data_IF_378769463681
#
_entry.id   IF_378769463681
#
_cell.length_a   1.000
_cell.length_b   1.000
_cell.length_c   1.000
_cell.angle_alpha   90.00
_cell.angle_beta   90.00
_cell.angle_gamma   90.00
#
_symmetry.space_group_name_H-M   'P 1'
#
loop_
_entity.id
_entity.type
_entity.pdbx_description
1 polymer ?
#
# COMPACT_ATOMS: atom_id res chain seq x y z
N UNK A 1 4.85 -42.05 -47.24
CA UNK A 1 3.39 -42.35 -45.78
C UNK A 1 3.66 -42.33 -43.92
N UNK A 2 4.08 -42.64 -43.70
CA UNK A 2 5.26 -43.27 -42.25
C UNK A 2 5.22 -41.35 -41.89
N UNK A 3 6.15 -40.87 -42.48
CA UNK A 3 7.07 -39.34 -42.06
C UNK A 3 6.25 -38.47 -41.60
N UNK A 4 4.54 -38.60 -42.32
CA UNK A 4 3.26 -37.37 -41.99
C UNK A 4 2.52 -37.27 -40.21
N UNK A 5 2.44 -38.69 -40.29
CA UNK A 5 1.95 -39.27 -38.73
C UNK A 5 3.32 -38.84 -37.64
N UNK A 6 4.46 -38.80 -37.84
CA UNK A 6 5.25 -38.81 -36.90
C UNK A 6 5.84 -37.45 -37.13
N UNK A 7 5.47 -36.49 -37.90
CA UNK A 7 5.12 -35.14 -37.59
C UNK A 7 4.43 -34.16 -36.84
N UNK A 8 2.68 -34.58 -37.16
CA UNK A 8 1.94 -34.25 -36.85
C UNK A 8 1.51 -34.41 -35.37
N UNK A 9 2.64 -36.04 -34.40
CA UNK A 9 2.56 -36.40 -33.21
C UNK A 9 3.05 -35.15 -32.65
N UNK A 10 4.65 -35.01 -33.20
CA UNK A 10 5.46 -34.02 -32.81
C UNK A 10 4.75 -32.49 -32.31
N UNK A 11 4.32 -31.83 -33.96
CA UNK A 11 3.36 -30.92 -33.35
C UNK A 11 2.39 -30.35 -32.63
N UNK A 12 1.51 -31.75 -32.46
CA UNK A 12 1.09 -31.75 -31.32
C UNK A 12 1.56 -31.54 -29.60
N UNK A 13 2.38 -32.49 -29.34
CA UNK A 13 3.03 -32.78 -28.32
C UNK A 13 3.73 -31.42 -27.72
N UNK A 14 4.68 -30.23 -28.78
CA UNK A 14 5.09 -29.15 -28.55
C UNK A 14 3.74 -28.03 -28.70
N UNK A 15 2.42 -28.14 -28.97
CA UNK A 15 1.46 -27.56 -28.65
C UNK A 15 1.18 -27.84 -27.49
N UNK A 16 0.87 -28.31 -26.65
CA UNK A 16 0.51 -29.29 -25.70
C UNK A 16 1.14 -28.35 -24.94
N UNK A 17 2.17 -28.95 -24.67
CA UNK A 17 4.00 -28.43 -23.81
C UNK A 17 3.74 -26.99 -24.16
N UNK A 18 3.84 -26.05 -25.09
CA UNK A 18 3.17 -24.65 -24.79
C UNK A 18 2.41 -23.99 -24.26
N UNK A 19 0.84 -24.75 -24.28
CA UNK A 19 -0.19 -24.24 -23.56
C UNK A 19 -0.39 -24.83 -22.32
N UNK A 20 0.64 -26.13 -21.62
CA UNK A 20 0.61 -25.96 -20.61
C UNK A 20 1.40 -24.96 -19.92
N UNK A 21 3.11 -25.03 -20.30
CA UNK A 21 3.71 -24.04 -19.70
C UNK A 21 3.07 -22.76 -20.07
N UNK A 22 2.05 -22.15 -20.58
CA UNK A 22 1.21 -21.07 -20.77
C UNK A 22 0.03 -20.84 -19.42
N UNK A 23 0.00 -22.28 -19.11
CA UNK A 23 -1.22 -22.05 -17.99
C UNK A 23 -0.22 -22.26 -16.56
N UNK A 24 0.55 -22.64 -16.66
CA UNK A 24 1.45 -22.63 -15.48
C UNK A 24 2.80 -21.20 -15.22
N UNK A 25 1.95 -20.24 -16.01
CA UNK A 25 2.61 -19.14 -16.11
C UNK A 25 1.54 -17.99 -14.84
N UNK A 26 1.84 -17.86 -14.20
CA UNK A 26 1.22 -16.52 -13.13
C UNK A 26 0.26 -17.40 -12.82
N UNK A 27 -0.20 -17.91 -11.96
CA UNK A 27 -1.06 -17.54 -10.75
C UNK A 27 -0.82 -16.29 -9.52
N UNK A 28 -0.99 -15.24 -10.48
CA UNK A 28 -0.36 -13.98 -10.09
C UNK A 28 -1.84 -13.80 -8.84
N UNK A 29 -1.24 -14.26 -7.38
CA UNK A 29 -1.86 -13.76 -6.22
C UNK A 29 -2.23 -12.45 -5.84
N UNK A 30 -3.38 -11.53 -6.93
CA UNK A 30 -3.83 -10.73 -6.33
C UNK A 30 -4.44 -10.77 -4.91
N UNK A 31 -3.57 -9.74 -4.15
CA UNK A 31 -3.76 -9.97 -2.85
C UNK A 31 -4.26 -8.74 -2.84
N UNK A 32 -5.39 -8.94 -1.88
CA UNK A 32 -6.32 -7.35 -1.67
C UNK A 32 -5.23 -6.51 -0.27
N UNK A 33 -5.44 -5.05 -0.73
CA UNK A 33 -5.02 -4.13 0.01
C UNK A 33 -5.25 -4.07 1.81
N UNK A 34 -6.66 -5.17 1.90
CA UNK A 34 -6.98 -5.32 3.00
C UNK A 34 -5.95 -6.61 4.37
N UNK A 35 -5.33 -7.45 3.29
CA UNK A 35 -3.96 -8.20 3.48
C UNK A 35 -2.93 -7.41 3.44
N UNK A 36 -2.86 -6.48 3.51
CA UNK A 36 -1.46 -6.27 3.69
C UNK A 36 -0.96 -5.72 5.06
N UNK A 37 0.38 -5.92 5.29
CA UNK A 37 0.65 -5.11 7.05
C UNK A 37 1.92 -4.31 6.41
N UNK A 38 1.87 -3.32 7.66
CA UNK A 38 2.91 -2.34 7.11
C UNK A 38 3.61 -2.37 8.90
N UNK A 39 5.33 -1.46 8.45
CA UNK A 39 6.20 -2.35 9.58
C UNK A 39 7.06 -1.08 9.77
N UNK A 40 8.24 -0.84 10.04
CA UNK A 40 8.93 0.93 10.60
C UNK A 40 9.74 1.04 9.18
N UNK A 41 9.83 -0.43 8.45
CA UNK A 41 10.61 -0.40 7.12
C UNK A 41 9.72 0.52 6.25
N UNK A 42 8.50 -0.19 5.87
CA UNK A 42 7.32 0.48 5.06
C UNK A 42 7.31 1.72 5.06
N UNK A 43 7.30 2.12 6.84
CA UNK A 43 7.49 3.78 6.67
C UNK A 43 6.14 4.81 6.26
N UNK A 44 5.18 4.07 5.73
CA UNK A 44 3.67 4.52 5.62
C UNK A 44 2.60 2.91 6.57
N UNK A 45 1.44 4.09 6.96
CA UNK A 45 0.74 3.47 7.60
C UNK A 45 -0.49 3.77 6.59
N UNK A 46 -1.55 2.44 6.70
CA UNK A 46 -3.42 2.82 6.30
C UNK A 46 -4.23 3.22 7.45
N UNK A 47 -4.77 4.11 7.16
CA UNK A 47 -5.91 4.50 8.14
C UNK A 47 -6.53 3.07 7.83
N UNK A 48 -6.61 2.38 9.05
CA UNK A 48 -8.02 1.33 9.57
C UNK A 48 -9.38 1.26 9.02
N UNK A 49 -10.03 2.52 8.22
CA UNK A 49 -11.45 2.50 8.10
C UNK A 49 -11.51 2.72 6.93
N UNK A 50 -10.67 2.87 5.90
CA UNK A 50 -10.82 2.85 4.17
C UNK A 50 -9.90 3.51 3.80
N UNK A 51 -9.48 3.74 2.30
CA UNK A 51 -9.34 3.83 1.37
C UNK A 51 -9.65 4.90 0.21
N UNK A 52 -9.65 5.71 -0.41
CA UNK A 52 -10.16 6.64 -1.57
C UNK A 52 -10.22 5.10 -3.22
N UNK A 53 -9.48 4.80 -3.21
CA UNK A 53 -9.28 3.34 -4.30
C UNK A 53 -9.40 3.93 -5.89
N UNK A 54 -8.91 5.44 -5.88
CA UNK A 54 -8.91 6.15 -6.97
C UNK A 54 -7.72 7.60 -6.93
N UNK A 55 -7.01 6.92 -8.16
CA UNK A 55 -6.36 8.95 -7.68
C UNK A 55 -7.27 9.88 -7.99
N UNK A 56 -8.53 9.95 -8.82
CA UNK A 56 -9.39 11.10 -8.54
C UNK A 56 -10.30 11.22 -7.70
N UNK A 57 -10.34 12.84 -6.82
CA UNK A 57 -11.54 13.24 -6.31
C UNK A 57 -11.99 14.39 -7.14
N UNK A 58 -13.30 14.70 -6.28
CA UNK A 58 -13.66 16.50 -6.38
C UNK A 58 -13.92 16.73 -5.23
N UNK A 59 -13.76 18.08 -4.84
CA UNK A 59 -14.23 18.56 -3.69
C UNK A 59 -15.30 20.08 -3.91
N UNK A 60 -15.92 20.49 -3.08
CA UNK A 60 -15.94 22.18 -3.00
C UNK A 60 -15.64 22.55 -1.67
N UNK A 61 -15.90 24.56 -1.79
CA UNK A 61 -15.82 24.70 -0.69
C UNK A 61 -17.58 25.02 0.43
N UNK A 62 -17.56 25.05 1.42
CA UNK A 62 -18.82 25.36 1.64
C UNK A 62 -19.74 27.13 1.34
N UNK A 63 -18.51 27.79 1.63
CA UNK A 63 -19.11 28.85 0.70
C UNK A 63 -18.00 29.68 -0.02
N UNK A 64 -18.34 30.29 -0.17
CA UNK A 64 -17.47 31.60 -1.42
C UNK A 64 -16.50 32.42 -0.24
N UNK A 65 -16.68 32.59 0.77
CA UNK A 65 -15.77 33.25 2.10
C UNK A 65 -15.01 32.11 2.30
N UNK A 66 -15.13 30.82 2.22
CA UNK A 66 -14.28 29.98 2.71
C UNK A 66 -13.31 29.52 1.68
N UNK A 67 -13.72 30.02 -0.07
CA UNK A 67 -12.95 30.10 -1.04
C UNK A 67 -11.82 30.87 -1.38
N UNK A 68 -12.74 32.14 -0.91
CA UNK A 68 -11.63 33.58 -1.15
C UNK A 68 -10.48 33.64 0.30
N UNK A 69 -11.04 33.49 1.14
CA UNK A 69 -10.24 32.90 2.74
C UNK A 69 -8.68 31.80 1.80
N UNK A 70 -9.06 30.92 1.96
CA UNK A 70 -8.21 29.57 1.74
C UNK A 70 -7.65 28.34 0.37
N UNK A 71 -8.45 28.74 -0.37
CA UNK A 71 -8.16 28.05 -1.70
C UNK A 71 -7.16 27.76 -2.41
N UNK A 72 -6.12 28.89 -1.97
CA UNK A 72 -4.45 29.18 -2.62
C UNK A 72 -3.98 27.70 -1.77
N UNK A 73 -4.01 27.97 -0.05
CA UNK A 73 -3.41 26.51 0.42
C UNK A 73 -3.85 25.40 0.04
N UNK A 74 -5.29 24.95 -0.18
CA UNK A 74 -5.75 23.83 -0.54
C UNK A 74 -5.39 23.14 -1.86
N UNK A 75 -5.24 24.72 -2.60
CA UNK A 75 -4.13 24.40 -3.85
C UNK A 75 -2.95 24.05 -3.91
N UNK A 76 -2.25 24.37 -3.37
CA UNK A 76 -0.39 24.12 -2.73
C UNK A 76 -0.68 22.84 -2.29
N UNK A 77 -1.59 22.75 -0.69
CA UNK A 77 -1.58 21.86 -0.11
C UNK A 77 -1.66 19.78 -0.71
N UNK A 78 -2.75 20.38 -2.33
CA UNK A 78 -2.65 19.06 -2.98
C UNK A 78 -1.73 18.79 -3.60
N UNK A 79 -1.37 20.40 -4.66
CA UNK A 79 0.36 19.78 -5.43
C UNK A 79 1.11 18.99 -4.60
N UNK A 80 1.21 19.61 -3.35
CA UNK A 80 2.86 18.80 -2.84
C UNK A 80 2.34 16.99 -3.01
N UNK A 81 1.52 16.66 -3.19
CA UNK A 81 1.02 15.00 -3.61
C UNK A 81 1.70 14.81 -5.31
N UNK A 82 1.49 15.59 -6.21
CA UNK A 82 2.23 15.68 -7.76
C UNK A 82 0.90 14.77 -8.31
N UNK A 83 1.46 14.00 -9.27
CA UNK A 83 0.76 13.12 -9.97
C UNK A 83 0.36 12.31 -9.59
N UNK A 84 0.75 11.65 -8.18
CA UNK A 84 -0.40 10.66 -7.61
C UNK A 84 -1.68 10.91 -7.09
N UNK A 85 -2.29 11.85 -7.48
CA UNK A 85 -3.69 12.35 -7.25
C UNK A 85 -3.93 13.03 -7.96
N UNK A 86 -5.18 13.37 -7.99
CA UNK A 86 -6.42 14.29 -8.94
C UNK A 86 -7.23 14.90 -8.14
N UNK A 87 -6.98 16.03 -7.17
CA UNK A 87 -8.20 16.17 -6.70
C UNK A 87 -8.24 17.55 -6.42
N UNK A 88 -9.39 17.74 -7.86
CA UNK A 88 -10.08 19.07 -8.11
C UNK A 88 -11.38 19.70 -8.02
N UNK A 89 -11.27 20.69 -7.84
CA UNK A 89 -12.38 22.05 -7.78
C UNK A 89 -13.75 21.72 -8.08
N UNK A 90 -14.72 21.26 -7.98
CA UNK A 90 -15.82 21.21 -8.86
C UNK A 90 -17.18 21.46 -7.87
N UNK A 91 -17.78 22.69 -7.75
CA UNK A 91 -18.72 23.78 -7.03
C UNK A 91 -19.67 23.06 -7.03
N UNK A 92 -20.30 21.81 -7.32
CA UNK A 92 -21.19 20.84 -7.51
C UNK A 92 -20.49 19.28 -6.98
N UNK A 93 -19.50 19.25 -6.42
CA UNK A 93 -19.15 17.78 -5.68
C UNK A 93 -19.69 17.65 -4.42
N UNK A 94 -19.96 16.41 -4.84
CA UNK A 94 -21.06 15.36 -3.32
C UNK A 94 -20.30 14.92 -3.02
N UNK A 95 -18.77 14.23 -2.61
CA UNK A 95 -17.63 14.03 -2.31
C UNK A 95 -17.11 14.90 -1.32
N UNK A 96 -16.60 15.74 -1.64
CA UNK A 96 -15.26 16.18 -0.72
C UNK A 96 -15.83 17.52 -0.66
N UNK A 97 -15.19 18.23 0.64
CA UNK A 97 -16.09 19.68 1.55
C UNK A 97 -14.83 19.82 2.22
N UNK A 98 -14.35 21.60 1.93
CA UNK A 98 -13.20 22.10 2.86
C UNK A 98 -14.76 23.04 3.36
N UNK A 99 -14.65 22.73 4.95
CA UNK A 99 -15.24 23.97 5.75
C UNK A 99 -14.60 24.44 6.88
N UNK A 100 -14.59 25.47 7.35
CA UNK A 100 -13.99 26.42 8.28
C UNK A 100 -14.82 26.43 9.27
N UNK A 101 -14.47 26.34 10.82
CA UNK A 101 -14.75 26.34 12.04
C UNK A 101 -13.85 27.49 12.97
N UNK A 102 -14.28 28.43 13.96
CA UNK A 102 -13.86 29.09 14.45
C UNK A 102 -13.51 28.16 16.01
N UNK A 103 -13.87 26.83 16.53
CA UNK A 103 -13.89 25.80 17.44
C UNK A 103 -12.54 26.04 17.75
N UNK A 104 -12.06 25.79 19.16
CA UNK A 104 -10.78 25.56 19.34
C UNK A 104 -10.26 23.83 20.07
N UNK A 105 -10.00 23.29 18.97
CA UNK A 105 -10.05 21.69 19.55
C UNK A 105 -8.90 21.26 19.87
N UNK A 106 -7.66 22.09 19.72
CA UNK A 106 -6.08 21.74 19.85
C UNK A 106 -5.82 21.34 18.64
N UNK A 107 -6.18 21.77 17.17
CA UNK A 107 -5.95 21.27 16.33
C UNK A 107 -6.05 22.25 15.24
N UNK A 108 -5.19 21.96 13.95
CA UNK A 108 -5.40 23.03 12.93
C UNK A 108 -6.32 22.74 11.70
N UNK A 109 -6.25 21.80 11.79
CA UNK A 109 -7.41 20.66 10.65
C UNK A 109 -7.74 19.32 11.21
N UNK A 110 -8.70 19.12 10.42
CA UNK A 110 -9.13 17.78 10.61
C UNK A 110 -9.60 17.12 9.23
N UNK A 111 -9.90 15.96 9.03
CA UNK A 111 -10.94 14.89 8.14
C UNK A 111 -11.31 14.02 8.58
N UNK A 112 -12.33 14.03 8.17
CA UNK A 112 -13.79 12.95 8.84
C UNK A 112 -13.87 12.41 7.22
N UNK A 113 -13.98 11.19 7.27
CA UNK A 113 -14.55 10.39 6.35
C UNK A 113 -15.73 9.62 6.17
N UNK A 114 -16.18 9.23 5.14
CA UNK A 114 -17.46 8.06 5.30
C UNK A 114 -16.71 7.13 4.18
N UNK A 115 -17.46 5.78 4.31
CA UNK A 115 -17.21 4.61 3.76
C UNK A 115 -17.72 3.72 2.88
N UNK A 116 -18.28 3.38 1.81
CA UNK A 116 -18.83 1.57 1.49
C UNK A 116 -18.50 0.71 1.83
N UNK A 117 -19.35 0.02 3.12
CA UNK A 117 -18.73 -1.02 3.75
C UNK A 117 -18.86 -2.56 2.57
N UNK A 118 -18.63 -2.36 1.55
CA UNK A 118 -18.57 -3.63 0.82
C UNK A 118 -17.61 -3.32 0.14
N UNK A 119 -16.65 -1.87 -0.23
CA UNK A 119 -15.61 -2.03 -0.85
C UNK A 119 -14.53 -0.97 0.45
N UNK A 120 -14.61 -0.93 1.49
CA UNK A 120 -14.15 0.38 2.45
C UNK A 120 -13.74 1.55 1.32
N UNK A 121 -14.27 1.59 0.66
CA UNK A 121 -13.74 2.82 -0.36
C UNK A 121 -14.66 4.16 0.05
N UNK A 122 -13.63 5.84 0.52
CA UNK A 122 -14.28 6.69 0.68
C UNK A 122 -15.15 6.90 -0.42
N UNK A 123 -16.61 7.18 0.68
CA UNK A 123 -17.69 7.28 -0.12
C UNK A 123 -17.91 9.09 0.09
N UNK A 124 -17.75 9.90 1.18
CA UNK A 124 -17.21 11.27 1.12
C UNK A 124 -16.50 11.75 2.16
N UNK A 125 -16.09 12.53 2.29
CA UNK A 125 -14.98 13.49 3.03
C UNK A 125 -15.16 14.83 3.53
N UNK A 126 -14.79 15.50 4.60
CA UNK A 126 -14.49 16.74 5.19
C UNK A 126 -13.08 16.76 5.51
N UNK A 127 -13.01 18.53 4.76
CA UNK A 127 -11.79 18.62 5.70
C UNK A 127 -11.77 19.86 6.23
N UNK A 128 -11.93 20.05 7.77
CA UNK A 128 -12.33 21.52 8.62
C UNK A 128 -11.29 21.72 8.65
N UNK A 129 -10.98 22.99 8.29
CA UNK A 129 -9.82 24.43 8.87
C UNK A 129 -10.05 25.13 9.70
N UNK A 130 -9.78 24.69 11.23
CA UNK A 130 -9.83 25.44 12.59
C UNK A 130 -9.09 26.85 11.97
N UNK A 131 -10.24 28.26 11.98
CA UNK A 131 -8.69 29.10 11.70
C UNK A 131 -8.37 29.34 12.72
N UNK A 132 -8.77 29.87 13.87
CA UNK A 132 -8.02 29.96 15.30
C UNK A 132 -6.72 29.70 15.48
N UNK A 133 -6.11 28.40 15.01
CA UNK A 133 -5.32 27.39 14.87
C UNK A 133 -4.41 28.10 13.23
N UNK A 134 -5.15 27.54 12.59
CA UNK A 134 -4.29 27.43 11.22
C UNK A 134 -4.47 29.09 10.51
N UNK A 135 -4.84 30.26 11.18
CA UNK A 135 -4.68 31.66 10.78
C UNK A 135 -3.44 31.75 10.89
N UNK A 136 -2.97 31.65 12.07
CA UNK A 136 -1.63 31.96 12.94
C UNK A 136 -0.69 31.83 11.90
N UNK A 137 -0.64 30.22 11.28
CA UNK A 137 0.48 29.22 10.41
C UNK A 137 0.89 30.02 10.21
N UNK A 138 2.66 30.10 9.75
CA UNK A 138 3.25 29.94 8.29
C UNK A 138 2.36 29.69 7.23
N UNK A 139 2.93 30.62 5.71
CA UNK A 139 1.81 29.74 4.67
C UNK A 139 2.50 28.32 4.28
N UNK A 140 3.75 28.26 4.31
CA UNK A 140 4.07 26.88 4.68
C UNK A 140 3.71 25.50 5.31
N UNK A 141 3.62 26.23 6.50
CA UNK A 141 2.65 25.20 7.35
C UNK A 141 1.29 25.15 7.14
N UNK A 142 0.37 25.85 6.81
CA UNK A 142 -0.71 25.81 6.31
C UNK A 142 -0.78 25.13 4.74
N UNK A 143 0.39 25.21 4.06
CA UNK A 143 0.22 24.17 2.73
C UNK A 143 0.21 22.94 3.33
N UNK A 144 1.24 22.44 4.58
CA UNK A 144 1.54 21.02 4.61
C UNK A 144 0.32 20.31 5.52
N UNK A 145 0.18 21.51 6.41
CA UNK A 145 -1.24 20.98 7.21
C UNK A 145 -2.28 20.31 6.31
N UNK A 146 -2.96 21.33 4.82
CA UNK A 146 -3.55 20.51 4.54
C UNK A 146 -2.92 19.54 3.31
N UNK A 147 -1.61 19.09 3.03
CA UNK A 147 -1.23 18.07 2.75
C UNK A 147 -1.93 16.95 3.39
N UNK A 148 -1.07 17.04 4.64
CA UNK A 148 -1.13 16.06 5.66
C UNK A 148 -2.64 15.84 5.64
N UNK A 149 -4.18 16.41 6.06
CA UNK A 149 -5.18 16.19 5.92
C UNK A 149 -5.78 15.63 4.65
N UNK A 150 -4.93 15.58 3.12
CA UNK A 150 -5.17 14.90 1.90
C UNK A 150 -4.68 13.45 2.08
N UNK A 151 -3.82 13.66 2.99
CA UNK A 151 -3.31 12.23 3.20
C UNK A 151 -4.10 11.44 3.59
N UNK A 152 -4.89 12.07 5.15
CA UNK A 152 -5.60 11.32 5.68
C UNK A 152 -7.22 11.21 4.74
N UNK A 153 -7.36 11.63 3.65
CA UNK A 153 -8.46 11.41 2.83
C UNK A 153 -8.21 10.14 1.72
N UNK A 154 -6.87 10.47 1.31
CA UNK A 154 -6.90 9.33 0.33
C UNK A 154 -6.97 7.77 1.40
N UNK A 155 -6.20 7.37 2.87
CA UNK A 155 -5.77 6.71 3.43
C UNK A 155 -4.83 6.46 4.39
N UNK A 156 -3.84 7.47 3.91
CA UNK A 156 -3.17 6.83 5.04
C UNK A 156 -3.30 7.56 6.45
N UNK A 157 -2.38 6.73 7.20
CA UNK A 157 -3.07 7.09 8.74
C UNK A 157 -1.43 7.68 9.10
N UNK A 158 -1.35 8.23 10.32
CA UNK A 158 -0.27 8.90 10.77
C UNK A 158 0.97 7.71 11.02
N UNK A 159 2.07 8.27 11.28
CA UNK A 159 3.09 7.66 11.26
C UNK A 159 4.39 8.39 12.48
N UNK A 160 5.14 7.13 12.79
CA UNK A 160 6.01 8.29 13.98
C UNK A 160 7.44 8.43 13.45
N UNK A 161 7.30 9.04 12.05
CA UNK A 161 8.85 9.67 11.52
C UNK A 161 8.39 10.68 11.48
N UNK A 162 9.39 11.77 12.23
CA UNK A 162 9.36 13.32 12.49
C UNK A 162 9.68 14.14 11.03
N UNK A 163 9.92 13.74 9.84
CA UNK A 163 10.35 13.55 8.75
C UNK A 163 9.34 14.00 7.58
N UNK A 164 8.23 13.00 7.75
CA UNK A 164 7.02 12.88 6.83
C UNK A 164 5.74 13.76 6.90
N UNK A 165 5.34 13.74 6.35
CA UNK A 165 3.86 14.53 5.89
C UNK A 165 3.02 13.91 6.75
N UNK A 166 2.77 12.59 7.01
CA UNK A 166 1.86 12.34 7.98
C UNK A 166 2.09 12.02 9.41
N UNK A 167 3.42 12.86 9.88
CA UNK A 167 3.87 12.28 11.67
C UNK A 167 2.89 13.46 11.98
N UNK A 168 2.43 12.74 13.05
CA UNK A 168 1.28 13.32 13.96
C UNK A 168 1.11 14.53 14.42
N UNK A 169 2.48 15.43 14.76
CA UNK A 169 2.75 16.46 15.36
C UNK A 169 2.79 17.81 14.29
N UNK A 170 2.49 18.58 14.77
CA UNK A 170 2.14 20.21 14.26
C UNK A 170 3.39 20.82 13.40
N UNK A 171 4.39 20.36 12.59
CA UNK A 171 5.67 20.93 12.35
C UNK A 171 5.64 21.09 10.85
N UNK A 172 6.11 21.88 10.18
CA UNK A 172 6.32 21.74 8.85
C UNK A 172 7.15 20.62 8.08
N UNK A 173 6.50 19.54 7.70
CA UNK A 173 7.30 18.16 6.96
C UNK A 173 6.97 18.61 5.28
N UNK A 174 8.01 17.46 4.58
CA UNK A 174 7.07 17.37 3.50
C UNK A 174 6.26 16.20 2.88
N UNK A 175 6.40 16.02 2.21
CA UNK A 175 5.58 14.69 1.10
C UNK A 175 7.25 13.79 1.02
N UNK A 176 7.06 12.67 1.40
CA UNK A 176 8.43 11.94 0.99
C UNK A 176 8.15 10.71 0.35
N UNK A 177 8.99 10.24 -0.58
CA UNK A 177 8.75 8.87 -1.26
C UNK A 177 7.83 7.73 -0.60
N UNK A 178 8.74 7.43 0.93
CA UNK A 178 7.32 6.72 1.67
C UNK A 178 5.63 7.28 2.25
N UNK A 179 5.48 8.28 1.71
CA UNK A 179 4.51 8.75 1.46
C UNK A 179 3.60 8.57 0.10
N UNK A 180 4.51 8.41 -0.92
CA UNK A 180 4.17 8.60 -1.88
C UNK A 180 3.94 6.91 -2.97
N UNK A 181 4.90 6.06 -1.76
CA UNK A 181 4.69 4.65 -2.06
C UNK A 181 3.06 4.07 -1.03
N UNK A 182 2.63 4.76 0.10
CA UNK A 182 1.54 4.76 0.45
C UNK A 182 0.49 5.12 -0.26
N UNK A 183 0.48 6.25 -1.05
CA UNK A 183 -0.29 6.88 -1.59
C UNK A 183 -0.97 6.20 -3.01
N UNK A 184 0.21 5.67 -3.68
CA UNK A 184 -0.01 4.78 -4.72
C UNK A 184 -0.75 3.46 -4.64
N UNK A 185 -1.00 3.02 -3.65
CA UNK A 185 -1.49 1.96 -2.78
C UNK A 185 -3.15 2.35 -2.48
N UNK A 186 -3.33 3.49 -1.43
CA UNK A 186 -4.54 4.03 -1.22
C UNK A 186 -5.44 4.31 -2.68
N UNK A 187 -4.58 4.82 -3.47
CA UNK A 187 -5.53 4.91 -5.20
C UNK A 187 -5.60 3.82 -5.99
N UNK A 188 -5.36 2.58 -5.44
CA UNK A 188 -5.78 1.62 -6.62
C UNK A 188 -4.53 1.80 -7.82
N UNK A 189 -4.12 3.11 -7.82
CA UNK A 189 -2.90 2.81 -9.05
C UNK A 189 -1.86 1.45 -8.93
N UNK A 190 -1.85 0.97 -7.43
CA UNK A 190 -0.66 -0.18 -7.08
C UNK A 190 -1.82 -1.47 -6.22
N UNK A 191 -2.68 -1.69 -7.55
CA UNK A 191 -3.21 -2.82 -7.61
C UNK A 191 -2.69 -4.08 -7.39
N UNK A 192 -2.33 -5.00 -6.23
CA UNK A 192 -1.56 -6.37 -6.31
C UNK A 192 -2.18 -7.72 -7.20
N UNK A 193 -2.98 -7.19 -8.22
CA UNK A 193 -3.42 -8.30 -9.12
C UNK A 193 -2.55 -7.94 -9.77
N UNK A 194 -1.38 -7.02 -10.35
CA UNK A 194 -0.16 -7.59 -11.18
C UNK A 194 1.20 -8.16 -10.31
N UNK A 195 2.04 -8.06 -11.68
CA UNK A 195 3.15 -9.23 -11.37
C UNK A 195 3.92 -7.77 -11.11
N UNK A 196 4.26 -7.54 -9.44
CA UNK A 196 5.27 -6.48 -9.33
C UNK A 196 6.22 -7.56 -8.53
N UNK A 197 7.27 -6.44 -8.74
CA UNK A 197 8.50 -7.39 -8.42
C UNK A 197 8.68 -7.28 -6.53
N UNK A 198 8.68 -8.93 -5.99
CA UNK A 198 8.25 -8.84 -4.83
C UNK A 198 10.03 -9.15 -4.37
N UNK A 199 10.09 -8.96 -3.11
CA UNK A 199 11.11 -9.44 -1.92
C UNK A 199 10.90 -10.61 -1.34
N UNK A 200 11.25 -11.48 -0.83
CA UNK A 200 11.17 -12.47 0.48
C UNK A 200 12.19 -12.16 1.72
N UNK A 201 11.89 -12.03 2.73
CA UNK A 201 12.27 -11.60 4.26
C UNK A 201 11.93 -12.32 5.07
N UNK A 202 12.95 -13.14 5.51
CA UNK A 202 12.29 -14.12 6.76
C UNK A 202 11.60 -13.19 8.21
N UNK A 203 10.75 -13.86 8.25
CA UNK A 203 9.91 -13.56 9.54
C UNK A 203 10.11 -14.21 10.98
N UNK A 204 9.69 -15.27 10.62
CA UNK A 204 9.72 -16.55 11.38
C UNK A 204 10.52 -17.78 10.78
N UNK A 205 10.51 -19.37 11.68
CA UNK A 205 10.88 -20.32 11.13
C UNK A 205 10.21 -20.74 10.38
N UNK A 206 8.92 -20.64 10.22
CA UNK A 206 7.29 -21.10 9.55
C UNK A 206 6.94 -19.84 8.10
N UNK A 207 7.72 -18.42 8.41
CA UNK A 207 6.87 -17.81 7.97
C UNK A 207 7.79 -16.68 7.28
N UNK A 208 7.54 -15.86 6.01
CA UNK A 208 8.39 -14.86 5.50
C UNK A 208 7.42 -13.99 4.77
N UNK A 209 7.62 -12.91 5.03
CA UNK A 209 7.10 -11.84 4.79
C UNK A 209 7.70 -11.09 2.68
N UNK A 210 6.34 -11.37 2.04
CA UNK A 210 6.51 -11.34 0.98
C UNK A 210 6.03 -9.87 0.43
N UNK A 211 7.30 -9.06 0.39
CA UNK A 211 7.43 -7.49 0.22
C UNK A 211 7.42 -6.68 -1.11
N UNK A 212 6.29 -6.11 -1.56
CA UNK A 212 6.21 -5.00 -3.06
C UNK A 212 7.23 -4.36 -2.75
N UNK A 213 8.70 -4.61 -3.82
CA UNK A 213 8.90 -3.65 -3.97
C UNK A 213 8.85 -2.38 -4.51
N UNK A 214 7.92 -1.75 -4.97
CA UNK A 214 7.10 -0.62 -4.97
C UNK A 214 6.99 -0.13 -3.96
N UNK A 215 5.82 -0.11 -3.25
CA UNK A 215 5.44 0.29 -1.91
C UNK A 215 5.96 -0.05 -1.03
N UNK A 216 6.57 -1.27 -0.36
CA UNK A 216 7.05 -1.80 0.51
C UNK A 216 6.50 -2.14 1.99
N UNK A 217 5.17 -2.43 1.12
CA UNK A 217 4.13 -3.26 2.26
C UNK A 217 4.17 -4.54 2.16
N UNK A 218 3.86 -5.50 2.87
CA UNK A 218 4.32 -6.94 2.40
C UNK A 218 2.69 -7.94 3.13
N UNK A 219 2.63 -8.97 2.83
CA UNK A 219 1.94 -10.16 2.96
C UNK A 219 2.69 -10.93 4.23
N UNK A 220 2.50 -11.59 5.16
CA UNK A 220 3.05 -12.73 5.82
C UNK A 220 2.71 -14.08 4.69
N UNK A 221 3.65 -14.93 4.71
CA UNK A 221 3.42 -15.94 3.72
C UNK A 221 3.63 -17.39 4.85
N UNK A 222 2.89 -18.41 4.86
CA UNK A 222 3.30 -19.12 6.00
C UNK A 222 3.85 -20.33 5.00
N UNK A 223 4.76 -20.95 5.29
CA UNK A 223 5.31 -22.12 5.26
C UNK A 223 5.38 -23.69 5.56
N UNK A 224 4.85 -24.60 4.99
CA UNK A 224 5.14 -25.63 5.57
C UNK A 224 6.53 -26.60 5.72
N UNK A 225 6.89 -26.85 6.35
CA UNK A 225 8.39 -27.66 6.52
C UNK A 225 7.97 -28.91 6.62
N UNK A 226 9.13 -29.99 5.78
CA UNK A 226 9.55 -31.26 5.67
C UNK A 226 11.01 -31.20 6.40
N UNK A 227 10.99 -31.82 7.01
CA UNK A 227 12.27 -32.55 7.62
C UNK A 227 12.95 -34.05 7.41
N UNK A 228 14.14 -34.13 7.07
CA UNK A 228 14.47 -35.55 6.55
C UNK A 228 16.16 -35.66 7.00
N UNK A 229 16.45 -36.91 6.72
CA UNK A 229 17.84 -37.19 6.45
C UNK A 229 18.51 -37.75 5.13
N UNK A 230 19.27 -37.29 4.62
CA UNK A 230 20.07 -37.88 3.74
C UNK A 230 21.80 -38.15 3.79
N UNK A 231 22.13 -39.29 4.31
CA UNK A 231 23.68 -39.63 4.81
C UNK A 231 23.22 -38.76 6.10
N UNK A 232 25.05 -38.42 6.45
CA UNK A 232 25.68 -37.46 7.15
C UNK A 232 24.89 -35.87 7.14
N UNK A 233 23.57 -35.72 6.19
CA UNK A 233 23.41 -34.53 6.39
C UNK A 233 21.69 -34.65 6.74
N UNK A 234 21.10 -33.49 7.49
CA UNK A 234 20.06 -33.55 8.06
C UNK A 234 19.52 -32.03 6.94
N UNK A 235 18.00 -31.80 6.45
CA UNK A 235 17.54 -31.18 5.09
C UNK A 235 16.19 -31.02 5.62
N UNK A 236 16.13 -29.66 5.94
CA UNK A 236 14.33 -28.83 6.16
C UNK A 236 14.39 -28.28 4.54
N UNK A 237 13.10 -28.97 3.84
CA UNK A 237 12.20 -28.12 3.05
C UNK A 237 11.21 -27.50 3.11
N UNK A 238 11.62 -26.23 3.23
CA UNK A 238 9.86 -25.38 3.11
C UNK A 238 9.33 -24.98 2.03
N UNK A 239 8.00 -25.59 1.76
CA UNK A 239 7.39 -25.16 1.01
C UNK A 239 6.09 -24.07 1.47
N UNK A 240 6.26 -23.17 0.52
CA UNK A 240 5.79 -21.88 1.32
C UNK A 240 4.23 -21.83 -0.03
N UNK A 241 3.46 -21.03 0.71
CA UNK A 241 2.00 -21.13 -0.26
C UNK A 241 2.76 -19.28 -1.32
N UNK A 242 3.50 -18.80 -1.32
CA UNK A 242 3.88 -17.82 -2.46
C UNK A 242 4.97 -17.81 -3.05
N UNK A 243 5.12 -19.52 -3.04
CA UNK A 243 6.09 -20.42 -4.44
C UNK A 243 7.60 -20.22 -3.89
N UNK A 244 7.88 -19.39 -2.57
CA UNK A 244 9.11 -19.47 -2.44
C UNK A 244 9.66 -20.59 -1.53
N UNK A 245 10.03 -21.58 -2.35
CA UNK A 245 10.73 -23.12 -1.80
C UNK A 245 11.90 -23.01 -1.64
N UNK A 246 11.86 -23.19 -0.02
CA UNK A 246 13.41 -23.04 0.37
C UNK A 246 14.25 -24.51 0.59
N UNK A 247 15.74 -24.85 0.82
CA UNK A 247 16.29 -26.19 0.97
C UNK A 247 17.19 -25.77 2.06
N UNK A 248 17.39 -26.25 3.38
CA UNK A 248 18.19 -25.74 4.19
C UNK A 248 18.99 -27.22 4.91
N UNK A 249 20.04 -27.19 4.65
CA UNK A 249 20.77 -28.06 4.93
C UNK A 249 21.94 -27.70 6.14
N UNK A 250 22.28 -29.17 6.55
CA UNK A 250 23.40 -29.09 7.51
C UNK A 250 23.91 -30.35 7.96
N UNK A 251 25.37 -30.34 7.98
CA UNK A 251 25.93 -31.65 8.67
C UNK A 251 25.23 -32.24 9.98
N UNK A 252 25.30 -33.89 9.94
CA UNK A 252 24.80 -34.27 11.32
C UNK A 252 25.56 -35.45 11.59
N UNK A 253 26.19 -35.69 12.68
CA UNK A 253 26.74 -36.48 13.23
C UNK A 253 25.93 -37.28 14.52
N UNK A 254 25.24 -37.53 13.94
CA UNK A 254 24.40 -38.58 14.65
C UNK A 254 22.88 -38.52 15.22
N UNK A 255 21.85 -39.19 15.71
CA UNK A 255 20.46 -39.28 16.06
C UNK A 255 20.25 -39.04 16.99
N UNK A 256 19.22 -38.19 17.93
CA UNK A 256 18.76 -37.22 16.99
C UNK A 256 19.77 -35.69 16.78
N UNK A 257 19.82 -35.29 15.94
CA UNK A 257 20.53 -34.12 15.20
C UNK A 257 19.96 -32.80 16.13
N UNK A 258 20.66 -32.52 16.84
CA UNK A 258 20.78 -30.96 17.34
C UNK A 258 20.81 -30.16 16.46
N UNK A 259 19.43 -29.23 16.54
CA UNK A 259 18.75 -28.10 15.95
C UNK A 259 20.10 -27.08 15.73
N UNK A 260 21.17 -26.02 15.40
CA UNK A 260 21.76 -25.13 15.56
C UNK A 260 21.22 -23.99 15.96
N UNK A 261 20.02 -23.79 16.20
CA UNK A 261 19.20 -22.87 16.57
C UNK A 261 18.45 -23.10 17.79
#
# INVERSE_FOLDING_TARGET
MYTKKILLRHILAIATFLILATMMLNAVFAMDISTFQTDDITRWNKLGVGHMGSTTTTYRYESNTVKTNYSSYVVNGIMLWGTNISCTENNSSTIGLFKVSSDNIGATASTELTYYTSTNHVATWAITIYSNSFDSNTTEEKNNTIAHEIGHVYGLAHVNNSSQIMYYACFPKSVTSYDLDGMNVMTHVHTHSGSYPISYEQYTNTSHKVRCNTCRAYAACTCNYTSYHSGQQHYFLFNCICGNNQILSWPCSGNPCVQPF
#
